data_IF_625881683061
#
_entry.id   IF_625881683061
#
_cell.length_a   1.000
_cell.length_b   1.000
_cell.length_c   1.000
_cell.angle_alpha   90.00
_cell.angle_beta   90.00
_cell.angle_gamma   90.00
#
_symmetry.space_group_name_H-M   'P 1'
#
loop_
_entity.id
_entity.type
_entity.pdbx_description
1 polymer ?
#
# COMPACT_ATOMS: atom_id res chain seq x y z
N UNK A 1 -16.47 17.65 -5.93
CA UNK A 1 -15.32 17.90 -5.72
C UNK A 1 -15.31 16.43 -5.93
N UNK A 2 -14.99 16.40 -6.04
CA UNK A 2 -14.70 16.08 -6.31
C UNK A 2 -13.53 14.88 -5.91
N UNK A 3 -13.57 15.08 -5.73
CA UNK A 3 -13.06 13.42 -5.40
C UNK A 3 -11.65 13.57 -4.53
N UNK A 4 -11.58 12.03 -4.37
CA UNK A 4 -10.71 11.94 -3.45
C UNK A 4 -8.89 11.87 -3.87
N UNK A 5 -8.00 12.58 -2.75
CA UNK A 5 -6.73 12.23 -3.62
C UNK A 5 -6.11 11.32 -2.47
N UNK A 6 -6.15 10.23 -3.57
CA UNK A 6 -4.52 9.46 -2.87
C UNK A 6 -2.86 9.48 -3.30
N UNK A 7 -1.97 8.96 -2.41
CA UNK A 7 -0.67 8.87 -2.99
C UNK A 7 -0.25 7.91 -2.33
N UNK A 8 0.80 7.31 -3.29
CA UNK A 8 1.72 5.84 -2.83
C UNK A 8 3.15 6.86 -2.80
N UNK A 9 3.98 6.44 -2.04
CA UNK A 9 4.78 6.58 -1.77
C UNK A 9 5.74 5.44 -1.03
N UNK A 10 6.65 5.41 -1.71
CA UNK A 10 7.97 4.10 -1.76
C UNK A 10 8.90 4.13 -2.16
N UNK A 11 10.00 4.18 -0.56
CA UNK A 11 11.14 4.37 -0.68
C UNK A 11 12.21 2.83 -0.07
N UNK A 12 13.30 3.21 -0.65
CA UNK A 12 14.31 2.06 -0.61
C UNK A 12 15.82 2.81 0.15
N UNK A 13 16.67 1.97 1.40
CA UNK A 13 17.87 1.79 1.62
C UNK A 13 17.98 1.01 2.10
N UNK A 14 18.99 0.39 1.49
CA UNK A 14 19.85 -0.68 1.59
C UNK A 14 18.61 -1.68 2.43
N UNK A 15 18.12 -2.15 1.61
CA UNK A 15 16.86 -3.53 1.91
C UNK A 15 16.37 -3.34 2.91
N UNK A 16 16.15 -2.03 3.29
CA UNK A 16 14.83 -1.66 3.78
C UNK A 16 14.19 -0.56 3.19
N UNK A 17 12.72 -1.25 3.07
CA UNK A 17 11.76 -0.39 2.38
C UNK A 17 10.40 0.22 3.29
N UNK A 18 10.19 1.24 2.62
CA UNK A 18 8.77 2.09 3.56
C UNK A 18 7.68 2.20 2.16
N UNK A 19 6.15 1.46 2.65
CA UNK A 19 5.46 1.74 1.09
C UNK A 19 4.27 3.06 2.40
N UNK A 20 3.71 4.00 1.93
CA UNK A 20 2.77 4.49 2.33
C UNK A 20 1.77 4.99 1.93
N UNK A 21 0.49 4.88 1.82
CA UNK A 21 -0.32 5.22 1.35
C UNK A 21 -1.54 6.21 2.06
N UNK A 22 -1.57 7.16 0.86
CA UNK A 22 -2.26 8.62 1.68
C UNK A 22 -3.69 8.74 1.10
N UNK A 23 -4.20 9.31 2.12
CA UNK A 23 -5.67 9.59 1.33
C UNK A 23 -6.12 11.49 2.01
N UNK A 24 -6.24 12.39 1.02
CA UNK A 24 -6.18 13.23 2.06
C UNK A 24 -5.14 13.80 2.59
N UNK A 25 -3.81 13.85 2.56
CA UNK A 25 -3.19 14.03 2.92
C UNK A 25 -2.88 12.88 4.63
N UNK A 26 -3.84 12.11 4.72
CA UNK A 26 -3.98 11.19 5.91
C UNK A 26 -3.19 9.59 5.50
N UNK A 27 -2.50 9.09 6.75
CA UNK A 27 -1.95 7.83 5.96
C UNK A 27 -3.30 6.81 6.48
N UNK A 28 -3.30 6.55 5.57
CA UNK A 28 -4.42 5.16 4.95
C UNK A 28 -3.57 3.99 5.52
N UNK A 29 -2.44 3.95 4.61
CA UNK A 29 -1.87 2.87 5.89
C UNK A 29 -0.14 3.03 4.94
N UNK A 30 0.72 2.08 6.13
CA UNK A 30 1.99 2.36 6.31
C UNK A 30 2.32 0.66 6.19
N UNK A 31 3.63 0.60 5.91
CA UNK A 31 4.66 -0.53 6.09
C UNK A 31 5.78 -0.15 6.00
N UNK A 32 6.87 -1.16 6.71
CA UNK A 32 8.40 -0.59 6.53
C UNK A 32 8.78 -2.31 6.91
N UNK A 33 9.99 -2.24 6.37
CA UNK A 33 11.31 -3.51 6.76
C UNK A 33 11.60 -3.97 5.15
N UNK A 34 11.78 -5.50 5.48
CA UNK A 34 12.41 -5.79 3.84
C UNK A 34 11.41 -6.41 3.49
N UNK A 35 11.83 -6.95 2.31
CA UNK A 35 10.78 -7.11 0.77
C UNK A 35 9.38 -7.82 1.22
N UNK A 36 9.71 -8.95 1.96
CA UNK A 36 8.64 -9.52 2.35
C UNK A 36 8.03 -9.47 3.66
N UNK A 37 8.82 -8.40 4.73
CA UNK A 37 7.72 -7.73 5.53
C UNK A 37 6.44 -6.80 4.87
N UNK A 38 6.94 -6.43 3.95
CA UNK A 38 6.56 -5.47 3.61
C UNK A 38 5.39 -5.47 2.83
N UNK A 39 5.54 -6.62 2.05
CA UNK A 39 4.38 -7.39 0.91
C UNK A 39 3.67 -8.21 1.96
N UNK A 40 3.70 -8.50 2.84
CA UNK A 40 2.89 -9.77 3.61
C UNK A 40 1.99 -8.44 4.46
N UNK A 41 2.42 -7.44 4.93
CA UNK A 41 1.52 -6.33 5.49
C UNK A 41 0.36 -5.76 4.23
N UNK A 42 0.98 -5.08 3.34
CA UNK A 42 0.10 -4.76 2.41
C UNK A 42 -0.97 -6.14 2.29
N UNK A 43 -0.75 -7.18 1.52
CA UNK A 43 -0.85 -8.35 1.41
C UNK A 43 -2.00 -8.45 2.35
N UNK A 44 -1.93 -8.25 3.76
CA UNK A 44 -3.27 -8.37 4.79
C UNK A 44 -3.97 -7.33 5.08
N UNK A 45 -3.64 -6.34 4.97
CA UNK A 45 -4.33 -5.29 4.94
C UNK A 45 -5.85 -5.40 3.85
N UNK A 46 -5.20 -5.39 2.26
CA UNK A 46 -6.23 -5.90 1.26
C UNK A 46 -6.96 -7.47 1.60
N UNK A 47 -6.45 -8.54 2.09
CA UNK A 47 -6.76 -9.65 2.55
C UNK A 47 -8.35 -8.99 3.35
N UNK A 48 -8.02 -8.77 4.26
CA UNK A 48 -9.02 -7.88 5.31
C UNK A 48 -9.77 -7.36 4.74
N UNK A 49 -9.79 -6.06 3.99
CA UNK A 49 -10.60 -5.59 3.08
C UNK A 49 -11.44 -6.23 2.31
N UNK A 50 -11.20 -7.26 1.22
CA UNK A 50 -11.73 -8.17 0.77
C UNK A 50 -13.12 -9.22 1.13
N UNK A 51 -12.24 -9.71 2.31
CA UNK A 51 -12.91 -10.30 2.98
C UNK A 51 -14.20 -9.91 4.00
N UNK A 52 -14.20 -8.66 4.42
CA UNK A 52 -15.34 -7.92 4.99
C UNK A 52 -15.80 -7.10 3.61
N UNK A 53 -15.79 -7.53 2.71
CA UNK A 53 -16.70 -6.87 1.37
C UNK A 53 -16.41 -5.30 1.23
N UNK A 54 -15.01 -5.11 1.19
CA UNK A 54 -15.31 -3.06 1.65
C UNK A 54 -14.19 -3.28 0.29
N UNK A 55 -15.17 -3.28 -0.75
CA UNK A 55 -14.63 -2.71 -2.29
C UNK A 55 -14.83 -1.73 -2.92
N UNK A 56 -14.06 -0.57 -1.85
CA UNK A 56 -14.14 0.79 -2.50
C UNK A 56 -13.20 1.32 -3.33
N UNK A 57 -12.82 2.56 -3.05
CA UNK A 57 -11.63 3.70 -3.68
C UNK A 57 -10.07 2.92 -2.79
N UNK A 58 -10.27 2.78 -1.50
CA UNK A 58 -9.33 2.77 -0.49
C UNK A 58 -8.84 1.19 -0.86
N UNK A 59 -9.49 0.34 -1.19
CA UNK A 59 -8.79 -1.37 -1.54
C UNK A 59 -8.15 -1.39 -2.64
N UNK A 60 -9.39 -0.37 -3.83
CA UNK A 60 -8.39 -0.40 -4.99
C UNK A 60 -6.85 0.13 -5.14
N UNK A 61 -6.51 1.74 -4.00
CA UNK A 61 -5.40 1.95 -4.32
C UNK A 61 -4.55 1.26 -3.44
N UNK A 62 -5.17 0.32 -2.42
CA UNK A 62 -3.90 -0.80 -1.75
C UNK A 62 -3.73 -1.68 -2.95
N UNK A 63 -4.48 -2.21 -3.49
CA UNK A 63 -3.92 -2.94 -4.40
C UNK A 63 -3.19 -2.41 -5.57
N UNK A 64 -3.16 -1.24 -5.81
CA UNK A 64 -2.44 -0.60 -6.70
C UNK A 64 -0.94 -0.17 -5.85
N UNK A 65 -0.87 -0.22 -4.66
CA UNK A 65 0.52 -0.11 -4.29
C UNK A 65 1.07 -1.59 -3.79
N UNK A 66 0.35 -2.44 -3.53
CA UNK A 66 1.35 -4.00 -4.15
C UNK A 66 2.11 -3.79 -5.62
N UNK A 67 1.26 -3.77 -6.54
CA UNK A 67 1.84 -4.05 -7.88
C UNK A 67 2.90 -2.92 -7.97
N UNK A 68 2.51 -1.56 -7.42
CA UNK A 68 3.60 -0.88 -7.77
C UNK A 68 5.07 -1.07 -6.63
N UNK A 69 4.85 -1.96 -5.52
CA UNK A 69 6.33 -1.99 -4.82
C UNK A 69 6.74 -3.31 -5.54
N UNK A 70 5.63 -4.10 -5.96
CA UNK A 70 6.20 -5.19 -6.68
C UNK A 70 7.46 -4.92 -7.78
N UNK A 71 6.71 -3.85 -8.63
CA UNK A 71 7.54 -3.71 -9.26
C UNK A 71 8.81 -3.10 -9.50
N UNK A 72 8.74 -1.91 -8.08
CA UNK A 72 9.94 -1.11 -7.89
C UNK A 72 10.81 -1.95 -7.05
N UNK A 73 10.61 -2.93 -6.14
CA UNK A 73 11.65 -3.84 -5.80
C UNK A 73 12.02 -5.46 -6.72
N UNK A 74 11.01 -5.74 -7.08
CA UNK A 74 11.22 -7.28 -7.78
C UNK A 74 11.37 -8.32 -6.79
N UNK A 75 10.66 -8.18 -5.70
CA UNK A 75 10.55 -9.35 -5.06
C UNK A 75 9.29 -10.04 -5.07
#
# INVERSE_FOLDING_TARGET
MRGQRYEINISAKDNYYTVEVLKNGWRLLAAEGDCNNVLARLSEVYTRRVNTKQFNDDTRVIEKSIRAFRGYVGC
#
